data_IF_433048340289
#
_entry.id   IF_433048340289
#
_cell.length_a   1.000
_cell.length_b   1.000
_cell.length_c   1.000
_cell.angle_alpha   90.00
_cell.angle_beta   90.00
_cell.angle_gamma   90.00
#
_symmetry.space_group_name_H-M   'P 1'
#
loop_
_entity.id
_entity.type
_entity.pdbx_description
1 polymer ?
#
# COMPACT_ATOMS: atom_id res chain seq x y z
N UNK A 1 -49.03 -29.60 34.93
CA UNK A 1 -49.33 -28.74 34.00
C UNK A 1 -48.25 -27.79 33.72
N UNK A 2 -47.33 -28.64 33.12
CA UNK A 2 -45.67 -28.02 33.33
C UNK A 2 -45.04 -28.13 32.03
N UNK A 3 -45.41 -29.12 31.64
CA UNK A 3 -44.62 -29.74 30.45
C UNK A 3 -44.88 -28.42 28.94
N UNK A 4 -46.04 -27.83 28.94
CA UNK A 4 -46.28 -27.04 27.95
C UNK A 4 -46.07 -25.68 28.10
N UNK A 5 -45.56 -25.15 29.38
CA UNK A 5 -44.84 -24.12 29.98
C UNK A 5 -43.23 -23.95 29.21
N UNK A 6 -42.48 -24.94 29.44
CA UNK A 6 -41.30 -25.33 28.83
C UNK A 6 -40.97 -24.91 27.18
N UNK A 7 -42.04 -25.55 26.67
CA UNK A 7 -42.12 -25.45 25.11
C UNK A 7 -42.65 -24.16 24.60
N UNK A 8 -42.74 -23.22 24.98
CA UNK A 8 -43.27 -22.05 25.06
C UNK A 8 -42.02 -21.06 24.59
N UNK A 9 -41.48 -21.60 26.60
CA UNK A 9 -39.96 -20.48 26.89
C UNK A 9 -38.95 -20.59 25.63
N UNK A 10 -38.96 -22.21 25.19
CA UNK A 10 -37.86 -22.51 24.11
C UNK A 10 -38.01 -22.12 22.45
N UNK A 11 -38.99 -21.87 22.44
CA UNK A 11 -39.59 -20.86 21.09
C UNK A 11 -38.96 -19.93 21.00
N UNK A 12 -39.25 -18.95 22.15
CA UNK A 12 -38.66 -17.24 22.13
C UNK A 12 -37.27 -17.48 22.12
N UNK A 13 -36.32 -18.01 21.90
CA UNK A 13 -35.23 -18.17 22.23
C UNK A 13 -34.53 -17.87 21.25
N UNK A 14 -35.16 -18.53 19.97
CA UNK A 14 -34.57 -18.60 18.44
C UNK A 14 -34.91 -17.41 17.59
N UNK A 15 -35.57 -16.26 17.91
CA UNK A 15 -35.89 -15.25 17.40
C UNK A 15 -34.69 -14.60 17.59
N UNK A 16 -33.21 -13.98 17.19
CA UNK A 16 -32.53 -12.66 16.66
C UNK A 16 -31.20 -13.38 16.61
N UNK A 17 -30.99 -14.25 15.38
CA UNK A 17 -29.64 -13.35 14.60
C UNK A 17 -29.89 -13.81 13.26
N UNK A 18 -30.84 -13.63 12.40
CA UNK A 18 -31.23 -12.93 11.32
C UNK A 18 -29.87 -12.91 10.49
N UNK A 19 -28.92 -13.46 9.67
CA UNK A 19 -27.91 -12.76 8.88
C UNK A 19 -28.55 -11.87 8.50
N UNK A 20 -27.52 -10.46 8.96
CA UNK A 20 -27.93 -8.96 8.35
C UNK A 20 -28.06 -9.57 6.56
N UNK A 21 -29.34 -9.82 6.01
CA UNK A 21 -28.93 -9.42 4.39
C UNK A 21 -27.94 -8.41 3.93
N UNK A 22 -27.03 -9.36 2.98
CA UNK A 22 -25.83 -8.28 2.82
C UNK A 22 -26.42 -7.29 1.87
N UNK A 23 -26.91 -6.36 2.10
CA UNK A 23 -27.66 -5.37 0.83
C UNK A 23 -25.75 -5.08 0.20
N UNK A 24 -26.51 -5.60 -1.46
CA UNK A 24 -25.77 -5.12 -2.62
C UNK A 24 -25.56 -3.73 -2.71
N UNK A 25 -24.48 -3.12 -2.68
CA UNK A 25 -24.32 -1.51 -2.96
C UNK A 25 -24.43 -1.97 -4.49
N UNK A 26 -25.06 -1.23 -5.17
CA UNK A 26 -25.40 -1.01 -6.89
C UNK A 26 -24.27 0.00 -7.07
N UNK A 27 -23.55 0.02 -8.56
CA UNK A 27 -22.46 1.49 -8.98
C UNK A 27 -23.31 2.65 -8.75
N UNK A 28 -24.52 3.13 -9.09
CA UNK A 28 -25.31 4.52 -8.31
C UNK A 28 -25.02 4.43 -7.02
N UNK A 29 -25.61 3.37 -6.60
CA UNK A 29 -25.02 3.48 -4.62
C UNK A 29 -23.57 4.15 -3.94
N UNK A 30 -22.67 3.41 -4.69
CA UNK A 30 -20.88 3.86 -4.64
C UNK A 30 -20.83 4.93 -4.83
N UNK A 31 -21.47 5.63 -6.26
CA UNK A 31 -21.22 6.49 -6.92
C UNK A 31 -21.92 7.71 -5.60
N UNK A 32 -22.90 7.51 -5.02
CA UNK A 32 -23.36 8.65 -3.99
C UNK A 32 -22.38 8.92 -3.09
N UNK A 33 -21.71 7.66 -2.50
CA UNK A 33 -20.99 7.43 -1.13
C UNK A 33 -19.47 8.34 -1.92
N UNK A 34 -19.39 8.20 -2.41
CA UNK A 34 -17.60 8.57 -3.45
C UNK A 34 -18.22 10.53 -3.92
N UNK A 35 -19.41 10.72 -4.13
CA UNK A 35 -20.07 12.07 -4.25
C UNK A 35 -19.77 12.99 -3.12
N UNK A 36 -20.37 12.68 -2.16
CA UNK A 36 -20.52 12.52 -0.57
C UNK A 36 -19.13 13.07 0.37
N UNK A 37 -18.18 11.92 0.22
CA UNK A 37 -16.81 12.34 0.17
C UNK A 37 -16.03 13.04 -0.15
N UNK A 38 -16.02 13.51 -1.88
CA UNK A 38 -15.62 14.17 -2.74
C UNK A 38 -16.56 14.71 -3.71
N UNK A 39 -17.11 15.31 -3.88
CA UNK A 39 -17.55 16.56 -4.48
C UNK A 39 -17.07 16.45 -5.87
N UNK A 40 -17.67 16.71 -7.15
CA UNK A 40 -17.21 16.86 -8.65
C UNK A 40 -16.26 15.61 -8.85
N UNK A 41 -16.28 14.54 -8.60
CA UNK A 41 -16.17 13.07 -9.15
C UNK A 41 -16.84 12.95 -10.48
N UNK A 42 -15.58 12.81 -11.52
CA UNK A 42 -16.49 12.81 -13.29
C UNK A 42 -16.88 11.42 -13.48
N UNK A 43 -17.62 11.06 -13.39
CA UNK A 43 -17.96 9.31 -13.95
C UNK A 43 -18.21 8.82 -12.97
N UNK A 44 -18.51 9.22 -10.98
CA UNK A 44 -18.45 8.50 -10.32
C UNK A 44 -19.49 6.99 -10.24
N UNK A 45 -20.25 6.60 -11.24
CA UNK A 45 -20.93 5.67 -11.70
C UNK A 45 -20.06 4.39 -11.95
N UNK A 46 -18.95 5.13 -12.72
CA UNK A 46 -17.89 4.14 -13.58
C UNK A 46 -16.94 3.58 -12.46
N UNK A 47 -16.33 5.13 -11.69
CA UNK A 47 -15.87 4.61 -10.51
C UNK A 47 -15.97 3.34 -9.58
N UNK A 48 -17.72 3.78 -9.34
CA UNK A 48 -18.49 2.85 -8.21
C UNK A 48 -18.72 1.04 -8.85
N UNK A 49 -18.76 1.18 -10.13
CA UNK A 49 -19.00 -0.29 -11.12
C UNK A 49 -17.21 -0.45 -10.58
N UNK A 50 -16.22 0.01 -10.64
CA UNK A 50 -14.88 -0.35 -10.85
C UNK A 50 -14.50 -0.64 -10.07
N UNK A 51 -15.00 0.24 -8.17
CA UNK A 51 -14.99 -0.58 -6.82
C UNK A 51 -15.46 -2.32 -6.74
N UNK A 52 -16.73 -1.52 -6.95
CA UNK A 52 -17.56 -3.46 -6.70
C UNK A 52 -16.68 -4.11 -7.31
N UNK A 53 -16.08 -4.50 -8.60
CA UNK A 53 -15.75 -5.55 -9.29
C UNK A 53 -14.21 -5.30 -9.07
N UNK A 54 -13.64 -4.54 -8.91
CA UNK A 54 -12.21 -4.63 -7.67
C UNK A 54 -12.24 -5.75 -6.55
N UNK A 55 -13.29 -5.46 -5.99
CA UNK A 55 -13.73 -5.95 -4.23
C UNK A 55 -13.96 -8.11 -4.80
N UNK A 56 -15.24 -7.75 -5.81
CA UNK A 56 -15.56 -9.33 -6.37
C UNK A 56 -14.80 -10.18 -6.65
N UNK A 57 -13.40 -9.59 -8.05
CA UNK A 57 -12.72 -10.29 -8.34
C UNK A 57 -11.51 -10.21 -7.21
N UNK A 58 -10.90 -9.86 -6.61
CA UNK A 58 -10.17 -9.84 -4.99
C UNK A 58 -10.73 -11.06 -4.09
N UNK A 59 -12.33 -10.97 -4.37
CA UNK A 59 -12.68 -12.18 -3.43
C UNK A 59 -13.10 -11.31 -2.20
N UNK A 60 -13.06 -10.01 -1.91
CA UNK A 60 -13.02 -9.71 -0.97
C UNK A 60 -15.00 -9.22 -0.82
N UNK A 61 -16.06 -9.36 0.18
CA UNK A 61 -17.20 -8.80 0.40
C UNK A 61 -17.32 -7.52 0.24
N UNK A 62 -18.14 -7.42 -0.69
CA UNK A 62 -18.63 -5.61 -1.22
C UNK A 62 -19.09 -4.63 -0.09
N UNK A 63 -18.79 -5.55 1.22
CA UNK A 63 -19.21 -4.68 2.42
C UNK A 63 -19.04 -2.91 2.46
N UNK A 64 -20.30 -2.16 3.49
CA UNK A 64 -19.95 -0.75 3.51
C UNK A 64 -18.25 -0.70 4.24
N UNK A 65 -17.56 -1.35 4.98
CA UNK A 65 -16.36 -1.10 5.33
C UNK A 65 -15.21 -1.17 4.01
N UNK A 66 -15.23 -2.75 3.40
CA UNK A 66 -14.74 -2.66 2.21
C UNK A 66 -14.55 -1.47 0.99
N UNK A 67 -15.83 -1.17 0.79
CA UNK A 67 -16.00 -0.04 -0.24
C UNK A 67 -15.56 1.15 0.42
N UNK A 68 -16.03 1.56 1.43
CA UNK A 68 -15.40 2.94 2.05
C UNK A 68 -13.84 2.88 2.37
N UNK A 69 -13.23 1.59 2.72
CA UNK A 69 -11.72 1.82 2.99
C UNK A 69 -11.15 2.12 1.52
N UNK A 70 -11.82 2.02 0.27
CA UNK A 70 -11.07 1.92 -1.21
C UNK A 70 -11.34 3.08 -1.62
N UNK A 71 -12.81 4.02 -1.14
CA UNK A 71 -13.22 5.03 -1.62
C UNK A 71 -12.17 6.37 -0.52
N UNK A 72 -11.81 5.97 0.58
CA UNK A 72 -11.13 6.70 1.51
C UNK A 72 -9.89 7.00 0.75
N UNK A 73 -8.78 5.46 0.47
CA UNK A 73 -7.85 5.46 0.18
C UNK A 73 -7.62 6.39 -1.51
N UNK A 74 -8.39 5.71 -2.38
CA UNK A 74 -8.60 6.39 -3.52
C UNK A 74 -9.19 8.06 -3.63
N UNK A 75 -9.61 8.60 -3.40
CA UNK A 75 -9.64 10.01 -2.60
C UNK A 75 -8.57 10.39 -2.10
N UNK A 76 -7.65 9.97 -1.30
CA UNK A 76 -6.71 10.70 -0.69
C UNK A 76 -5.28 10.19 -1.58
N UNK A 77 -5.21 9.50 -2.42
CA UNK A 77 -3.75 9.42 -3.54
C UNK A 77 -3.99 9.94 -4.24
N UNK A 78 -5.49 10.14 -5.37
CA UNK A 78 -5.49 10.35 -6.73
C UNK A 78 -6.58 11.27 -6.49
N UNK A 79 -7.61 11.37 -5.62
CA UNK A 79 -8.75 11.98 -6.19
C UNK A 79 -9.65 11.65 -6.99
N UNK A 80 -9.80 10.20 -7.45
CA UNK A 80 -10.19 9.73 -8.38
C UNK A 80 -9.65 9.80 -9.98
N UNK A 81 -8.50 10.06 -9.88
CA UNK A 81 -8.05 10.09 -11.33
C UNK A 81 -6.58 8.92 -11.16
N UNK A 82 -7.21 8.31 -12.93
CA UNK A 82 -6.57 7.14 -12.87
C UNK A 82 -4.97 6.64 -12.84
N UNK A 83 -4.49 8.35 -13.63
CA UNK A 83 -3.36 8.84 -14.46
C UNK A 83 -3.31 10.04 -13.92
N UNK A 84 -3.13 10.43 -12.49
CA UNK A 84 -2.87 12.35 -12.47
C UNK A 84 -1.82 12.77 -12.49
N UNK A 85 -1.89 14.08 -13.06
CA UNK A 85 -1.00 14.84 -13.96
C UNK A 85 -0.27 15.21 -12.44
N UNK A 86 0.86 15.18 -12.44
CA UNK A 86 1.70 16.13 -11.36
C UNK A 86 2.65 17.30 -11.57
N UNK A 87 1.84 18.41 -11.39
CA UNK A 87 2.62 20.08 -11.79
C UNK A 87 3.88 19.45 -11.40
N UNK A 88 4.48 20.48 -12.80
CA UNK A 88 5.92 20.57 -12.60
C UNK A 88 6.67 18.84 -12.86
N UNK A 89 6.00 17.91 -13.32
CA UNK A 89 6.71 16.78 -12.91
C UNK A 89 7.86 16.82 -14.11
N UNK A 90 8.09 17.27 -15.09
CA UNK A 90 8.91 16.64 -16.29
C UNK A 90 10.47 17.35 -15.72
N UNK A 91 10.08 19.09 -14.56
CA UNK A 91 11.07 19.94 -14.45
C UNK A 91 12.11 18.85 -13.26
N UNK A 92 11.25 18.42 -11.84
CA UNK A 92 11.34 17.60 -11.18
C UNK A 92 12.00 16.65 -11.96
N UNK A 93 11.80 16.21 -12.54
CA UNK A 93 12.31 14.55 -13.00
C UNK A 93 13.78 14.81 -13.71
N UNK A 94 13.69 15.74 -14.84
CA UNK A 94 15.23 16.25 -15.22
C UNK A 94 16.16 16.26 -14.32
N UNK A 95 15.71 17.00 -13.12
CA UNK A 95 16.54 17.89 -12.27
C UNK A 95 16.92 16.22 -11.48
N UNK A 96 16.19 15.47 -10.94
CA UNK A 96 16.37 14.28 -10.35
C UNK A 96 17.45 13.35 -11.52
N UNK A 97 17.18 13.12 -12.70
CA UNK A 97 18.20 12.51 -13.61
C UNK A 97 19.82 13.63 -13.26
N UNK A 98 19.47 14.61 -13.78
CA UNK A 98 21.09 15.42 -13.60
C UNK A 98 21.69 15.06 -12.62
N UNK A 99 20.76 15.27 -11.12
CA UNK A 99 21.42 15.22 -9.40
C UNK A 99 21.77 13.43 -9.39
N UNK A 100 20.91 12.93 -10.09
CA UNK A 100 21.88 11.43 -9.55
C UNK A 100 22.73 11.28 -10.90
N UNK A 101 23.15 11.57 -12.51
CA UNK A 101 24.16 11.44 -12.80
C UNK A 101 25.38 12.30 -12.56
N UNK A 102 25.27 13.27 -11.99
CA UNK A 102 25.80 14.59 -11.65
C UNK A 102 26.63 13.29 -10.54
N UNK A 103 26.60 12.68 -9.48
CA UNK A 103 27.08 11.80 -8.48
C UNK A 103 27.92 10.81 -8.82
N UNK A 104 28.01 10.55 -10.40
CA UNK A 104 28.76 9.57 -11.05
C UNK A 104 30.19 11.00 -11.71
N UNK A 105 31.53 10.82 -10.80
CA UNK A 105 32.53 11.82 -10.94
C UNK A 105 33.25 10.85 -12.45
N UNK A 106 33.33 12.34 -12.99
CA UNK A 106 33.91 12.97 -14.55
C UNK A 106 32.90 12.54 -15.65
N UNK A 107 31.94 10.98 -15.62
CA UNK A 107 30.99 11.11 -16.71
C UNK A 107 29.71 11.41 -16.73
N UNK A 108 29.41 11.83 -15.36
CA UNK A 108 27.93 11.96 -15.15
C UNK A 108 27.87 13.09 -16.39
N UNK A 109 28.20 14.42 -16.65
CA UNK A 109 27.40 15.31 -17.80
C UNK A 109 27.47 14.46 -19.30
N UNK A 110 28.65 13.58 -19.80
CA UNK A 110 28.54 13.44 -20.76
C UNK A 110 27.27 12.11 -20.85
N UNK A 111 27.33 11.22 -19.80
CA UNK A 111 25.54 10.44 -20.05
C UNK A 111 24.55 11.33 -20.12
N UNK A 112 24.45 12.50 -19.43
CA UNK A 112 23.33 13.32 -19.42
C UNK A 112 23.06 13.56 -20.89
N UNK A 113 24.22 14.08 -21.52
CA UNK A 113 24.13 14.68 -23.22
C UNK A 113 23.88 13.83 -23.96
N UNK A 114 24.76 12.63 -23.71
CA UNK A 114 24.24 11.46 -24.46
C UNK A 114 22.64 11.17 -24.29
N UNK A 115 21.99 11.09 -23.29
CA UNK A 115 20.91 10.56 -23.37
C UNK A 115 19.41 11.92 -23.89
N UNK A 116 20.01 13.40 -23.87
CA UNK A 116 19.63 13.90 -24.68
C UNK A 116 19.60 14.26 -25.94
N UNK A 117 20.65 13.13 -26.20
CA UNK A 117 20.81 13.01 -27.88
C UNK A 117 19.74 12.20 -27.97
N UNK A 118 19.61 11.08 -27.64
CA UNK A 118 19.80 9.13 -27.93
C UNK A 118 17.73 9.06 -27.82
N UNK A 119 17.13 8.49 -28.73
CA UNK A 119 17.66 7.57 -29.75
C UNK A 119 18.45 8.90 -30.58
N UNK A 120 17.23 9.56 -31.22
CA UNK A 120 17.67 10.96 -31.99
C UNK A 120 17.25 12.03 -31.13
N UNK A 121 17.86 13.65 -32.03
CA UNK A 121 17.33 14.70 -31.24
C UNK A 121 15.74 15.03 -30.91
N UNK A 122 15.02 14.44 -31.95
CA UNK A 122 13.42 15.39 -31.47
C UNK A 122 13.06 14.51 -30.72
N UNK A 123 13.27 12.90 -30.46
CA UNK A 123 12.68 11.72 -29.17
C UNK A 123 13.32 11.67 -28.69
N UNK A 124 14.13 12.31 -28.02
CA UNK A 124 15.35 12.33 -27.10
C UNK A 124 14.52 11.54 -25.34
N UNK A 125 15.20 11.15 -25.28
CA UNK A 125 14.92 10.70 -23.60
C UNK A 125 14.69 11.55 -22.19
N UNK A 126 16.17 12.65 -22.23
CA UNK A 126 15.67 13.76 -21.71
C UNK A 126 14.29 14.56 -22.06
N UNK A 127 14.08 14.79 -23.81
CA UNK A 127 12.89 15.53 -24.05
C UNK A 127 11.74 15.12 -23.23
N UNK A 128 11.76 13.25 -23.47
CA UNK A 128 10.31 13.05 -22.93
C UNK A 128 10.38 13.50 -21.73
N UNK A 129 11.22 12.80 -21.07
CA UNK A 129 11.36 13.36 -19.64
C UNK A 129 10.58 14.76 -18.98
N UNK A 130 11.26 15.66 -20.04
CA UNK A 130 11.19 17.18 -19.34
C UNK A 130 9.20 17.73 -20.00
N UNK A 131 9.13 16.49 -21.15
CA UNK A 131 7.40 16.80 -21.48
C UNK A 131 6.30 15.78 -20.39
N UNK A 132 6.96 15.14 -19.74
CA UNK A 132 6.28 14.13 -18.77
C UNK A 132 5.34 14.72 -17.92
N UNK A 133 3.98 14.62 -17.90
CA UNK A 133 3.37 15.45 -17.15
C UNK A 133 2.54 14.15 -15.66
N UNK A 134 2.83 13.08 -16.43
CA UNK A 134 1.69 11.93 -15.39
C UNK A 134 3.09 10.80 -15.22
N UNK A 135 3.05 10.14 -13.81
CA UNK A 135 4.03 8.74 -13.75
C UNK A 135 4.00 8.02 -15.57
N UNK A 136 2.69 7.45 -15.71
CA UNK A 136 2.82 7.00 -16.70
C UNK A 136 4.00 7.70 -18.18
N UNK A 137 3.40 8.89 -18.23
CA UNK A 137 4.88 9.38 -19.02
C UNK A 137 6.25 9.07 -19.11
N UNK A 138 6.81 9.48 -17.55
CA UNK A 138 8.22 9.00 -16.95
C UNK A 138 8.35 7.77 -17.50
N UNK A 139 7.27 6.70 -16.82
CA UNK A 139 7.83 5.23 -17.27
C UNK A 139 7.59 4.53 -18.67
N UNK A 140 6.81 5.49 -19.27
CA UNK A 140 7.09 5.12 -21.10
C UNK A 140 8.38 5.49 -21.59
N UNK A 141 8.82 7.26 -21.18
CA UNK A 141 10.29 7.68 -21.57
C UNK A 141 10.96 6.70 -20.99
N UNK A 142 10.95 5.74 -19.43
CA UNK A 142 12.13 4.84 -19.35
C UNK A 142 12.08 3.75 -19.97
N UNK A 143 11.07 2.99 -20.15
CA UNK A 143 10.84 2.20 -21.15
C UNK A 143 11.15 2.22 -22.48
N UNK A 144 11.14 3.22 -23.10
CA UNK A 144 11.27 3.02 -24.71
C UNK A 144 13.28 3.49 -24.46
N UNK A 145 13.38 3.90 -23.46
CA UNK A 145 15.02 4.04 -23.15
C UNK A 145 15.88 3.06 -23.18
N UNK A 146 15.07 1.75 -22.33
CA UNK A 146 15.62 0.07 -22.29
C UNK A 146 15.19 -0.41 -23.69
N UNK A 147 14.45 -0.15 -24.21
CA UNK A 147 13.90 -0.68 -25.69
C UNK A 147 14.57 -0.62 -26.66
N UNK A 148 15.60 0.79 -26.84
CA UNK A 148 16.54 1.15 -27.31
C UNK A 148 17.67 0.71 -26.73
N UNK A 149 18.27 0.28 -25.65
CA UNK A 149 19.45 -0.52 -25.65
C UNK A 149 19.12 -1.53 -25.97
N UNK A 150 18.55 -2.51 -25.67
CA UNK A 150 18.38 -3.82 -26.14
C UNK A 150 18.06 -3.93 -27.80
N UNK A 151 18.06 -3.50 -28.17
CA UNK A 151 18.07 -3.41 -29.70
C UNK A 151 19.20 -3.09 -30.26
N UNK A 152 20.40 -2.69 -29.67
CA UNK A 152 22.00 -2.14 -30.39
C UNK A 152 22.67 -3.29 -29.51
N UNK A 153 23.29 -4.00 -30.22
CA UNK A 153 24.44 -4.98 -29.94
C UNK A 153 25.34 -4.16 -29.82
N UNK A 154 26.33 -2.84 -29.93
CA UNK A 154 26.87 -1.94 -29.67
C UNK A 154 26.89 -1.52 -28.16
N UNK A 155 25.77 -1.95 -27.60
CA UNK A 155 25.40 -1.27 -26.29
C UNK A 155 25.46 -2.84 -25.38
N UNK A 156 26.13 -4.00 -26.27
CA UNK A 156 26.19 -5.02 -25.19
C UNK A 156 27.27 -5.34 -24.53
N UNK A 157 28.31 -4.41 -24.50
CA UNK A 157 29.18 -3.48 -23.26
C UNK A 157 28.25 -2.93 -22.14
N UNK A 158 27.59 -1.94 -21.95
CA UNK A 158 26.62 -1.43 -21.45
C UNK A 158 25.48 -2.10 -20.67
N UNK A 159 25.10 -3.27 -21.28
CA UNK A 159 24.33 -4.12 -20.29
C UNK A 159 24.91 -5.10 -19.78
N UNK A 160 26.42 -5.87 -20.31
CA UNK A 160 27.45 -6.21 -19.61
C UNK A 160 28.02 -5.94 -18.44
N UNK A 161 28.02 -4.88 -18.32
CA UNK A 161 28.15 -4.45 -16.91
C UNK A 161 27.09 -4.08 -15.76
N UNK A 162 25.80 -4.98 -16.11
CA UNK A 162 24.99 -5.14 -14.83
C UNK A 162 24.46 -3.10 -14.39
N UNK A 163 25.29 -2.17 -14.90
CA UNK A 163 25.06 -0.83 -14.40
C UNK A 163 23.83 -0.73 -15.74
N UNK A 164 23.28 -1.24 -16.55
CA UNK A 164 21.58 -0.62 -16.71
C UNK A 164 20.44 -1.04 -15.95
N UNK A 165 20.78 -2.09 -15.78
CA UNK A 165 20.04 -2.85 -14.72
C UNK A 165 19.82 -2.60 -13.52
N UNK A 166 21.04 -2.43 -12.92
CA UNK A 166 21.38 -1.43 -11.92
C UNK A 166 20.79 0.11 -11.95
N UNK A 167 20.86 0.68 -13.10
CA UNK A 167 20.52 2.70 -12.86
C UNK A 167 19.03 1.88 -13.46
N UNK A 168 18.44 1.29 -13.96
CA UNK A 168 17.64 0.96 -13.87
C UNK A 168 16.44 0.83 -12.32
N UNK A 169 16.83 0.01 -12.21
CA UNK A 169 16.17 -0.59 -10.61
C UNK A 169 16.49 0.78 -9.61
N UNK A 170 18.23 1.12 -9.83
CA UNK A 170 18.10 2.69 -9.12
C UNK A 170 17.40 4.17 -9.43
N UNK A 171 16.99 4.19 -10.60
CA UNK A 171 16.37 5.33 -11.12
C UNK A 171 15.11 4.78 -11.81
N UNK A 172 14.43 3.78 -11.67
CA UNK A 172 12.93 4.03 -11.99
C UNK A 172 12.67 4.43 -10.06
N UNK A 173 12.35 5.40 -10.30
CA UNK A 173 11.50 6.13 -8.43
C UNK A 173 10.58 5.83 -8.29
N UNK A 174 9.65 5.43 -9.69
CA UNK A 174 8.18 5.28 -9.70
C UNK A 174 8.38 4.18 -9.16
N UNK A 175 8.10 3.88 -7.58
CA UNK A 175 7.65 2.98 -6.51
C UNK A 175 5.99 2.52 -6.82
N UNK A 176 5.46 3.66 -7.12
CA UNK A 176 3.78 3.41 -6.79
C UNK A 176 3.35 4.27 -7.74
N UNK A 177 2.16 3.95 -8.17
CA UNK A 177 1.36 4.33 -9.32
C UNK A 177 -0.38 3.84 -9.05
N UNK A 178 -0.64 4.59 -10.18
CA UNK A 178 -2.72 4.61 -10.18
C UNK A 178 -2.98 5.43 -9.39
N UNK A 179 -4.42 4.99 -9.74
CA UNK A 179 -5.62 5.63 -9.06
C UNK A 179 -5.64 5.78 -7.39
N UNK A 180 -4.54 4.46 -7.06
CA UNK A 180 -4.22 4.37 -5.17
C UNK A 180 -2.96 4.16 -4.95
N UNK A 181 -2.13 4.93 -5.85
CA UNK A 181 -0.98 5.06 -6.10
C UNK A 181 -0.07 3.45 -5.31
N UNK A 182 -0.48 2.50 -6.20
CA UNK A 182 -0.01 1.07 -5.82
C UNK A 182 1.39 0.89 -5.73
N UNK A 183 2.31 -0.05 -4.64
CA UNK A 183 3.27 -0.35 -4.79
C UNK A 183 3.36 -1.17 -6.21
N UNK A 184 4.52 -0.59 -6.84
CA UNK A 184 4.69 -2.10 -8.51
C UNK A 184 5.30 -2.89 -8.23
N UNK A 185 6.24 -2.91 -6.65
CA UNK A 185 6.93 -3.98 -6.59
C UNK A 185 6.00 -5.28 -6.15
N UNK A 186 4.84 -4.57 -5.06
CA UNK A 186 3.49 -5.82 -4.90
C UNK A 186 3.05 -6.11 -5.89
N UNK A 187 2.51 -5.13 -6.50
CA UNK A 187 1.62 -5.60 -7.80
C UNK A 187 2.23 -6.72 -9.35
N UNK A 188 3.63 -6.33 -9.05
CA UNK A 188 4.25 -7.53 -9.69
C UNK A 188 4.57 -8.85 -9.04
N UNK A 189 4.66 -8.93 -7.86
CA UNK A 189 4.88 -10.21 -7.17
C UNK A 189 3.51 -10.65 -7.46
N UNK A 190 2.32 -9.73 -6.90
CA UNK A 190 1.07 -10.27 -7.04
C UNK A 190 1.03 -11.14 -8.67
N UNK A 191 1.15 -10.69 -9.48
CA UNK A 191 0.98 -10.84 -10.89
C UNK A 191 1.88 -12.04 -10.83
N UNK A 192 3.16 -12.79 -10.09
CA UNK A 192 3.58 -13.49 -10.20
C UNK A 192 2.84 -14.76 -9.61
N UNK A 193 1.97 -14.38 -8.62
CA UNK A 193 2.07 -15.67 -7.86
C UNK A 193 3.05 -16.83 -7.53
N UNK A 194 2.53 -18.14 -8.24
CA UNK A 194 3.68 -19.30 -7.61
C UNK A 194 4.40 -19.92 -8.68
N UNK A 195 4.41 -18.50 -9.67
CA UNK A 195 5.22 -19.32 -10.84
C UNK A 195 6.65 -19.53 -10.53
N UNK A 196 6.96 -20.28 -11.04
CA UNK A 196 8.68 -20.94 -10.38
C UNK A 196 9.51 -20.14 -11.06
N UNK A 197 9.50 -19.51 -12.26
CA UNK A 197 9.91 -18.65 -13.55
C UNK A 197 9.72 -17.02 -12.93
N UNK A 198 11.09 -16.13 -13.51
CA UNK A 198 11.07 -14.82 -13.29
C UNK A 198 9.49 -14.20 -13.96
N UNK A 199 9.14 -13.05 -14.01
CA UNK A 199 8.21 -12.28 -14.62
C UNK A 199 8.90 -11.84 -15.92
N UNK A 200 8.31 -12.07 -16.77
CA UNK A 200 9.44 -11.24 -18.39
C UNK A 200 9.37 -10.26 -18.07
N UNK A 201 10.14 -9.02 -18.83
CA UNK A 201 9.84 -7.47 -19.47
C UNK A 201 8.29 -7.29 -20.03
N UNK A 202 7.82 -8.21 -20.58
CA UNK A 202 6.15 -8.14 -21.36
C UNK A 202 5.53 -7.90 -20.56
N UNK A 203 5.24 -8.53 -19.59
CA UNK A 203 4.58 -9.53 -18.57
C UNK A 203 4.28 -7.97 -17.26
N UNK A 204 5.83 -7.88 -17.12
CA UNK A 204 6.24 -5.99 -16.22
C UNK A 204 5.21 -5.47 -16.82
N UNK A 205 5.65 -4.87 -17.77
CA UNK A 205 5.34 -3.69 -18.63
C UNK A 205 3.07 -4.10 -18.60
N UNK A 206 2.96 -5.27 -18.84
CA UNK A 206 1.71 -5.67 -19.10
C UNK A 206 1.07 -5.00 -17.50
N UNK A 207 1.30 -5.60 -16.70
CA UNK A 207 1.14 -5.25 -15.05
C UNK A 207 0.75 -3.79 -15.09
N UNK A 208 2.17 -2.83 -15.42
CA UNK A 208 2.29 -1.83 -15.35
C UNK A 208 1.51 -0.99 -15.75
N UNK A 209 0.46 -1.49 -16.97
CA UNK A 209 -0.16 -0.56 -18.02
C UNK A 209 -1.44 -0.79 -17.50
N UNK A 210 -1.90 -2.03 -16.72
CA UNK A 210 -3.33 -2.15 -15.67
C UNK A 210 -2.99 -1.18 -14.76
N UNK A 211 -2.01 -1.23 -13.84
CA UNK A 211 -2.04 -0.05 -12.95
C UNK A 211 -2.36 1.39 -12.79
N UNK A 212 -1.87 1.92 -14.38
CA UNK A 212 -2.36 3.04 -15.06
C UNK A 212 -4.30 3.46 -15.17
N UNK A 213 -4.50 2.24 -15.55
CA UNK A 213 -6.08 2.22 -15.60
C UNK A 213 -6.50 2.17 -14.38
N UNK A 214 -8.08 2.56 -14.42
CA UNK A 214 -8.93 3.10 -13.09
C UNK A 214 -9.35 1.72 -12.88
N UNK A 215 -9.48 0.80 -13.50
CA UNK A 215 -9.99 -0.71 -12.54
C UNK A 215 -8.80 -1.44 -12.32
N UNK A 216 -7.76 -1.60 -12.94
CA UNK A 216 -6.70 -1.59 -12.99
C UNK A 216 -5.97 -1.47 -11.64
N UNK A 217 -5.68 -0.46 -11.14
CA UNK A 217 -5.37 0.85 -10.12
C UNK A 217 -5.98 0.07 -8.55
N UNK A 218 -7.45 0.25 -8.82
CA UNK A 218 -8.82 0.07 -8.16
C UNK A 218 -8.27 -1.76 -7.60
N UNK A 219 -8.01 -2.18 -8.61
CA UNK A 219 -7.65 -4.03 -8.48
C UNK A 219 -6.59 -4.07 -7.68
N UNK A 220 -5.49 -3.35 -7.86
CA UNK A 220 -4.25 -3.58 -7.06
C UNK A 220 -4.54 -3.33 -6.15
N UNK A 221 -4.43 -1.87 -5.81
CA UNK A 221 -5.06 -0.88 -4.30
C UNK A 221 -5.83 -1.71 -3.57
N UNK A 222 -7.20 -2.26 -3.50
CA UNK A 222 -7.84 -2.76 -3.01
C UNK A 222 -7.34 -4.08 -2.55
N UNK A 223 -6.50 -4.99 -3.27
CA UNK A 223 -5.57 -6.31 -2.83
C UNK A 223 -4.56 -5.64 -2.13
N UNK A 224 -3.69 -5.20 -2.41
CA UNK A 224 -2.77 -4.13 -1.52
C UNK A 224 -3.13 -3.43 0.04
N UNK A 225 -4.39 -2.99 0.16
CA UNK A 225 -5.30 -2.54 1.07
C UNK A 225 -5.84 -3.75 2.10
N UNK A 226 -6.62 -4.69 0.99
CA UNK A 226 -7.29 -5.48 1.82
C UNK A 226 -6.73 -7.13 2.00
N UNK A 227 -6.10 -7.69 1.69
CA UNK A 227 -5.30 -8.62 1.15
C UNK A 227 -4.62 -8.68 1.73
N UNK A 228 -4.43 -9.04 3.64
CA UNK A 228 -3.83 -9.73 4.45
C UNK A 228 -4.65 -9.57 5.34
N UNK A 229 -4.75 -10.73 6.43
CA UNK A 229 -5.26 -10.46 7.78
C UNK A 229 -4.48 -9.58 8.68
N UNK A 230 -5.09 -8.68 9.34
CA UNK A 230 -4.39 -7.81 10.33
C UNK A 230 -4.15 -7.68 11.76
N UNK A 231 -5.42 -8.39 12.43
CA UNK A 231 -6.01 -8.48 13.86
C UNK A 231 -6.15 -6.86 14.47
N UNK A 232 -6.51 -6.07 13.57
CA UNK A 232 -6.79 -4.65 13.81
C UNK A 232 -7.92 -4.27 14.35
N UNK A 233 -8.04 -3.86 15.71
CA UNK A 233 -9.28 -3.63 15.94
C UNK A 233 -10.33 -1.71 15.22
N UNK A 234 -9.07 -1.52 15.08
CA UNK A 234 -9.30 -0.08 13.99
C UNK A 234 -8.26 0.05 12.65
N UNK A 235 -9.24 0.63 11.27
CA UNK A 235 -8.87 0.79 10.30
C UNK A 235 -7.90 1.45 10.39
N UNK A 236 -7.83 2.77 11.20
CA UNK A 236 -6.48 4.09 10.86
C UNK A 236 -5.01 2.95 10.62
N UNK A 237 -5.05 1.95 11.63
CA UNK A 237 -3.73 1.02 11.80
C UNK A 237 -3.23 0.27 10.05
N UNK A 238 -4.50 0.45 9.48
CA UNK A 238 -4.73 -0.44 7.94
C UNK A 238 -3.92 0.40 7.05
N UNK A 239 -4.67 1.96 7.20
CA UNK A 239 -4.12 3.21 6.47
C UNK A 239 -2.99 3.51 6.96
N UNK A 240 -2.58 3.31 7.85
CA UNK A 240 -1.08 3.44 7.97
C UNK A 240 -0.21 2.75 7.65
N UNK A 241 -0.17 1.24 7.74
CA UNK A 241 0.26 0.20 6.93
C UNK A 241 0.23 0.01 5.15
N UNK A 242 -1.15 1.03 4.90
CA UNK A 242 -0.93 0.91 3.39
C UNK A 242 0.19 2.46 2.93
N UNK A 243 0.36 3.29 3.24
CA UNK A 243 1.68 4.39 3.46
C UNK A 243 2.71 3.45 3.72
N UNK A 244 2.71 2.78 4.69
CA UNK A 244 4.13 2.71 5.63
C UNK A 244 4.79 1.25 5.04
N UNK A 245 3.97 0.16 4.83
CA UNK A 245 4.07 -1.41 4.53
C UNK A 245 3.05 -1.88 5.18
N UNK A 246 3.15 -3.44 4.90
CA UNK A 246 2.16 -4.11 5.29
C UNK A 246 3.14 -5.09 6.81
N UNK A 247 1.60 -4.57 7.75
CA UNK A 247 2.13 -5.01 9.26
C UNK A 247 2.77 -3.90 10.21
N UNK A 248 2.97 -2.64 9.06
CA UNK A 248 3.82 -1.59 10.37
C UNK A 248 3.50 -0.60 11.02
N UNK A 249 2.21 -1.23 11.58
CA UNK A 249 1.44 -0.93 12.89
C UNK A 249 1.68 -1.63 13.93
N UNK A 250 1.90 -2.96 13.53
CA UNK A 250 1.88 -4.04 14.30
C UNK A 250 3.25 -4.09 15.04
N UNK A 251 4.52 -3.49 13.97
CA UNK A 251 5.74 -3.69 14.27
C UNK A 251 6.07 -2.19 14.79
N UNK A 252 5.75 -1.42 14.62
CA UNK A 252 5.91 -0.30 15.74
C UNK A 252 5.52 -0.36 16.99
N UNK A 253 4.51 -0.76 17.25
CA UNK A 253 4.02 -1.17 18.81
C UNK A 253 4.56 -2.16 19.68
N UNK A 254 5.37 -3.30 18.70
CA UNK A 254 6.49 -4.21 18.78
C UNK A 254 7.84 -3.37 19.17
N UNK A 255 8.04 -2.19 18.62
CA UNK A 255 9.29 -1.67 18.24
C UNK A 255 9.46 -0.78 19.73
N UNK A 256 7.92 -0.25 20.11
CA UNK A 256 8.08 0.74 21.33
C UNK A 256 8.14 -0.40 22.32
N UNK A 257 7.48 -1.40 22.57
CA UNK A 257 7.45 -2.22 23.55
C UNK A 257 9.55 -2.65 23.47
N UNK A 258 9.98 -2.91 22.79
CA UNK A 258 11.67 -3.08 22.92
C UNK A 258 12.39 -1.82 23.06
N UNK A 259 12.12 -0.37 22.44
CA UNK A 259 12.23 0.31 22.83
C UNK A 259 11.92 0.45 24.90
N UNK A 260 11.10 0.60 25.36
CA UNK A 260 10.58 0.56 26.38
C UNK A 260 11.27 -0.13 27.67
N UNK A 261 11.36 -1.63 26.94
CA UNK A 261 12.26 -2.41 27.88
C UNK A 261 14.42 -2.48 27.64
N UNK A 262 14.16 -2.31 27.07
CA UNK A 262 15.67 -2.28 26.17
C UNK A 262 16.26 -0.96 26.97
N UNK A 263 15.79 -0.05 27.09
CA UNK A 263 16.37 1.59 27.46
C UNK A 263 16.93 1.82 25.89
N UNK A 264 16.97 1.43 25.28
CA UNK A 264 17.73 1.56 23.60
C UNK A 264 16.63 2.83 23.17
N UNK A 265 17.04 3.74 22.20
CA UNK A 265 16.73 4.39 21.38
C UNK A 265 16.45 3.12 20.54
N UNK A 266 15.01 2.87 19.97
CA UNK A 266 14.29 2.17 18.68
C UNK A 266 13.69 3.33 18.01
N UNK A 267 13.48 2.93 16.44
CA UNK A 267 12.77 3.99 16.25
C UNK A 267 11.39 3.44 15.65
N UNK A 268 10.27 3.93 15.96
CA UNK A 268 9.15 3.04 15.52
C UNK A 268 8.12 3.10 14.67
N UNK A 269 9.39 2.56 13.58
CA UNK A 269 8.52 2.95 11.83
C UNK A 269 7.98 1.72 11.40
N UNK A 270 7.96 0.25 11.98
CA UNK A 270 7.53 -0.50 11.99
C UNK A 270 8.34 -1.38 10.52
N UNK A 271 9.49 -1.10 11.05
CA UNK A 271 10.70 -2.23 10.11
C UNK A 271 11.29 -2.66 10.90
N UNK A 272 11.11 -3.60 11.26
CA UNK A 272 12.47 -4.57 12.46
C UNK A 272 13.58 -4.97 11.32
N UNK A 273 13.26 -5.30 10.25
CA UNK A 273 15.17 -5.84 9.36
C UNK A 273 15.02 -4.17 7.96
N UNK A 274 16.08 -4.42 7.69
CA UNK A 274 15.96 -3.74 6.23
C UNK A 274 15.87 -4.36 4.97
N UNK A 275 15.47 -4.12 4.05
CA UNK A 275 15.45 -4.50 2.58
C UNK A 275 15.93 -3.82 1.43
N UNK A 276 16.51 -4.78 0.70
CA UNK A 276 16.44 -4.44 -0.61
C UNK A 276 15.36 -4.35 -1.89
N UNK A 277 16.06 -3.46 -2.43
CA UNK A 277 14.80 -3.01 -3.55
C UNK A 277 13.50 -3.73 -4.05
N UNK A 278 14.37 -5.47 -4.34
CA UNK A 278 13.13 -6.53 -4.86
C UNK A 278 12.77 -6.88 -3.31
N UNK A 279 12.94 -6.49 -1.83
CA UNK A 279 11.88 -6.97 -1.08
C UNK A 279 12.82 -8.45 0.13
N UNK A 280 14.08 -8.25 -0.15
CA UNK A 280 14.44 -9.63 0.50
C UNK A 280 15.50 -8.70 1.88
N UNK A 281 15.02 -9.59 3.07
CA UNK A 281 16.09 -8.85 3.86
C UNK A 281 17.11 -8.87 3.77
N UNK A 282 17.87 -7.96 4.13
CA UNK A 282 19.37 -7.67 4.22
C UNK A 282 19.73 -8.40 5.37
N UNK A 283 21.40 -9.06 5.27
CA UNK A 283 21.86 -9.27 5.93
C UNK A 283 22.36 -8.74 7.40
N UNK A 284 22.40 -7.05 7.15
CA UNK A 284 22.42 -6.14 8.22
C UNK A 284 21.70 -6.24 9.27
N UNK A 285 22.29 -6.20 10.53
CA UNK A 285 21.62 -6.21 12.23
C UNK A 285 21.26 -4.95 12.20
N UNK A 286 20.11 -4.71 12.78
CA UNK A 286 19.08 -3.40 12.62
C UNK A 286 19.49 -3.14 14.11
N UNK A 287 18.83 -1.37 14.40
CA UNK A 287 18.68 -1.09 15.53
C UNK A 287 17.67 -1.92 16.51
N UNK A 288 16.71 -2.29 15.70
CA UNK A 288 15.44 -3.11 16.49
C UNK A 288 16.28 -4.45 16.68
N UNK A 289 16.70 -5.19 15.79
CA UNK A 289 17.97 -6.42 16.13
C UNK A 289 18.43 -6.15 17.21
N UNK A 290 19.28 -5.16 17.04
CA UNK A 290 20.22 -4.77 18.34
C UNK A 290 19.79 -5.02 19.48
N UNK A 291 18.57 -3.62 19.66
CA UNK A 291 18.10 -4.17 21.25
C UNK A 291 17.49 -5.24 21.47
N UNK A 292 16.83 -5.92 20.37
CA UNK A 292 16.05 -7.46 20.71
C UNK A 292 17.32 -8.23 21.37
N UNK A 293 18.42 -8.18 20.78
CA UNK A 293 19.32 -9.15 21.35
C UNK A 293 19.73 -9.03 22.77
N UNK A 294 19.94 -7.54 22.84
CA UNK A 294 20.46 -7.26 24.10
C UNK A 294 19.27 -7.54 25.29
N UNK A 295 18.05 -7.26 24.83
CA UNK A 295 16.96 -7.70 25.48
C UNK A 295 16.87 -9.33 25.89
N UNK A 296 16.93 -10.10 25.19
CA UNK A 296 16.69 -11.37 25.44
C UNK A 296 17.93 -11.91 26.02
N UNK A 297 19.24 -11.26 25.80
CA UNK A 297 19.92 -11.96 26.86
C UNK A 297 20.04 -11.24 27.80
N UNK A 298 19.76 -9.78 28.43
CA UNK A 298 19.52 -9.38 30.21
C UNK A 298 18.72 -10.12 30.28
N UNK A 299 17.60 -10.56 29.71
CA UNK A 299 16.38 -11.20 30.97
C UNK A 299 16.09 -13.14 30.44
N UNK A 300 17.26 -13.03 29.81
CA UNK A 300 17.52 -14.69 29.65
C UNK A 300 16.48 -15.86 28.91
N UNK A 301 15.89 -14.88 28.11
CA UNK A 301 14.77 -15.52 27.31
C UNK A 301 14.57 -16.90 26.22
N UNK A 302 16.36 -17.09 26.26
CA UNK A 302 16.37 -18.37 25.74
C UNK A 302 16.25 -18.72 23.92
N UNK A 303 16.02 -17.75 23.75
CA UNK A 303 16.30 -17.51 22.36
C UNK A 303 17.37 -17.33 21.68
N UNK A 304 18.42 -17.81 21.03
CA UNK A 304 19.78 -17.49 20.43
C UNK A 304 19.47 -16.23 19.15
N UNK A 305 20.44 -16.04 18.50
CA UNK A 305 20.67 -14.87 17.86
C UNK A 305 19.85 -15.71 15.97
N UNK A 306 19.86 -16.55 15.98
CA UNK A 306 19.65 -17.01 15.06
C UNK A 306 18.17 -17.56 14.71
N UNK A 307 17.31 -18.00 15.83
CA UNK A 307 16.40 -18.04 16.03
C UNK A 307 15.37 -16.75 16.32
N UNK A 308 15.93 -15.62 16.96
CA UNK A 308 15.69 -14.25 17.14
C UNK A 308 15.47 -13.67 15.06
N UNK A 309 16.77 -14.06 14.74
CA UNK A 309 16.66 -13.28 12.88
C UNK A 309 15.69 -14.56 12.18
N UNK A 310 15.49 -15.66 12.18
CA UNK A 310 14.67 -16.65 11.95
C UNK A 310 12.85 -15.49 12.36
N UNK A 311 12.29 -15.32 13.14
CA UNK A 311 11.72 -14.97 14.04
C UNK A 311 11.36 -13.31 13.27
N UNK A 312 12.35 -13.07 13.17
CA UNK A 312 12.30 -11.31 12.25
C UNK A 312 12.17 -11.29 11.13
N UNK A 313 12.44 -12.03 10.67
CA UNK A 313 12.50 -12.66 9.22
C UNK A 313 10.81 -12.44 8.44
N UNK A 314 9.97 -12.87 8.99
CA UNK A 314 8.43 -13.51 9.58
C UNK A 314 7.99 -11.57 9.46
N UNK A 315 8.50 -10.77 9.81
CA UNK A 315 7.83 -9.60 10.17
C UNK A 315 7.18 -9.26 9.22
N UNK A 316 7.01 -8.55 7.71
CA UNK A 316 6.10 -8.62 6.74
C UNK A 316 4.65 -9.65 6.36
N UNK A 317 4.86 -11.00 7.44
CA UNK A 317 3.50 -11.98 7.79
C UNK A 317 2.78 -11.71 8.61
N UNK A 318 1.73 -12.60 9.02
CA UNK A 318 1.09 -12.79 9.59
C UNK A 318 1.69 -13.37 11.29
N UNK A 319 2.36 -13.99 10.25
CA UNK A 319 3.27 -15.25 11.20
C UNK A 319 3.85 -14.67 12.12
N UNK A 320 4.74 -13.94 11.93
CA UNK A 320 5.21 -12.58 13.40
C UNK A 320 4.75 -13.34 14.52
N UNK A 321 3.52 -13.12 14.62
CA UNK A 321 2.56 -13.00 15.76
C UNK A 321 2.71 -14.08 16.56
N UNK A 322 3.27 -15.41 16.07
CA UNK A 322 2.64 -16.90 16.37
C UNK A 322 4.23 -16.81 16.70
N UNK A 323 5.19 -16.23 16.71
CA UNK A 323 6.72 -16.39 16.65
C UNK A 323 6.86 -16.68 18.33
N UNK A 324 8.12 -17.55 18.96
CA UNK A 324 8.55 -17.02 20.33
C UNK A 324 9.21 -15.95 20.79
N UNK A 325 9.51 -15.02 19.83
CA UNK A 325 10.23 -13.62 19.73
C UNK A 325 9.12 -12.64 20.45
N UNK A 326 8.17 -12.78 19.19
CA UNK A 326 6.76 -12.07 19.62
C UNK A 326 5.61 -12.27 20.96
N UNK A 327 5.72 -13.13 21.37
CA UNK A 327 4.78 -13.53 22.60
C UNK A 327 5.79 -13.66 23.74
N UNK A 328 7.55 -13.91 24.07
CA UNK A 328 8.27 -14.15 25.18
C UNK A 328 8.58 -12.54 25.40
N UNK A 329 8.70 -10.95 24.04
CA UNK A 329 9.15 -10.11 24.69
C UNK A 329 7.67 -9.15 24.87
N UNK A 330 6.54 -9.81 24.96
CA UNK A 330 5.37 -9.52 25.14
C UNK A 330 4.51 -9.49 26.26
N UNK A 331 5.40 -10.94 26.91
CA UNK A 331 4.84 -11.19 27.61
C UNK A 331 5.83 -10.67 28.76
N UNK A 332 6.94 -10.47 28.71
CA UNK A 332 8.05 -9.71 29.25
C UNK A 332 7.54 -8.48 29.66
N UNK A 333 7.08 -7.67 28.60
CA UNK A 333 6.61 -6.16 28.79
C UNK A 333 5.08 -6.20 29.56
N UNK A 334 4.25 -7.11 30.25
CA UNK A 334 3.48 -7.33 31.10
C UNK A 334 4.04 -7.29 32.26
N UNK A 335 4.70 -8.22 32.35
CA UNK A 335 5.32 -9.05 34.03
C UNK A 335 6.04 -7.08 34.51
N UNK A 336 7.07 -6.65 33.24
CA UNK A 336 7.83 -5.48 34.07
C UNK A 336 6.78 -4.30 34.74
N UNK A 337 5.43 -3.87 33.95
CA UNK A 337 4.97 -2.82 33.98
C UNK A 337 3.70 -2.87 34.58
N UNK A 338 3.05 -4.67 34.17
CA UNK A 338 1.81 -4.49 34.53
C UNK A 338 0.67 -4.06 33.50
N UNK A 339 1.24 -3.77 32.54
CA UNK A 339 0.25 -3.26 31.52
C UNK A 339 0.32 -4.27 30.06
N UNK A 340 -0.79 -4.49 29.81
CA UNK A 340 -1.07 -5.20 28.64
C UNK A 340 -0.57 -4.83 27.49
N UNK A 341 0.24 -5.07 26.34
CA UNK A 341 1.11 -4.38 25.48
C UNK A 341 0.10 -3.99 24.61
N UNK A 342 0.07 -3.19 23.95
CA UNK A 342 -0.67 -2.36 22.89
C UNK A 342 0.02 -3.56 21.37
N UNK A 343 -1.37 -3.61 20.85
CA UNK A 343 -0.97 -5.02 19.17
C UNK A 343 -0.84 -3.63 18.06
N UNK A 344 -1.10 -2.67 18.23
CA UNK A 344 -0.80 -1.56 16.52
C UNK A 344 -0.79 0.14 17.52
N UNK A 345 0.11 0.70 16.52
CA UNK A 345 0.10 1.69 17.26
C UNK A 345 0.46 2.75 15.81
N UNK A 346 0.62 3.93 15.51
CA UNK A 346 0.67 4.78 14.19
C UNK A 346 2.47 4.97 14.08
N UNK A 347 2.76 4.22 12.76
CA UNK A 347 4.06 4.55 12.67
C UNK A 347 5.20 5.81 12.89
N UNK A 348 6.15 6.11 13.18
CA UNK A 348 6.58 7.45 13.37
C UNK A 348 7.19 7.78 12.47
N UNK A 349 7.21 7.69 10.73
CA UNK A 349 7.50 7.97 9.49
C UNK A 349 7.29 9.30 9.28
N UNK A 350 8.57 9.94 9.27
CA UNK A 350 8.55 10.98 7.98
C UNK A 350 8.33 11.08 6.62
N UNK A 351 7.51 11.17 5.91
CA UNK A 351 7.10 10.74 4.37
C UNK A 351 8.20 11.76 3.98
N UNK A 352 9.33 11.36 2.93
CA UNK A 352 9.95 11.84 1.82
C UNK A 352 9.07 11.23 0.62
N UNK A 353 8.83 12.35 -0.26
CA UNK A 353 8.77 12.36 -1.54
C UNK A 353 9.26 13.61 -2.32
N UNK A 354 9.69 13.72 -3.97
CA UNK A 354 9.52 14.73 -4.39
C UNK A 354 8.07 15.41 -4.73
N UNK A 355 6.93 15.29 -4.61
CA UNK A 355 5.58 15.53 -4.62
C UNK A 355 5.02 15.75 -3.01
N UNK A 356 6.18 15.74 -1.91
CA UNK A 356 5.83 16.24 -0.82
C UNK A 356 6.44 17.71 -0.55
N UNK A 357 5.50 18.82 -0.57
CA UNK A 357 5.37 20.28 -0.04
C UNK A 357 5.75 20.68 1.28
N UNK A 358 5.05 19.49 2.76
CA UNK A 358 4.85 19.92 3.80
C UNK A 358 5.35 18.44 4.35
N UNK A 359 5.93 18.82 5.65
CA UNK A 359 6.32 18.02 6.83
C UNK A 359 4.60 16.68 6.89
N UNK A 360 5.19 15.94 5.90
CA UNK A 360 3.71 14.69 6.16
C UNK A 360 4.32 13.81 6.90
N UNK A 361 3.22 12.77 8.10
CA UNK A 361 3.63 11.79 8.78
C UNK A 361 2.73 10.54 8.06
N UNK A 362 2.88 8.91 8.44
CA UNK A 362 2.31 7.98 8.42
C UNK A 362 1.15 8.03 9.03
N UNK A 363 0.89 8.92 9.93
CA UNK A 363 -0.20 9.67 11.10
C UNK A 363 -1.15 10.42 10.81
N UNK A 364 -0.53 11.45 9.77
CA UNK A 364 -0.71 12.12 8.89
C UNK A 364 -2.01 12.14 7.78
N UNK A 365 -1.21 10.95 7.29
CA UNK A 365 -1.85 10.67 6.05
C UNK A 365 -3.47 9.47 6.27
N UNK A 366 -3.28 8.52 7.98
CA UNK A 366 -3.97 7.52 7.92
C UNK A 366 -4.95 8.57 8.65
N UNK A 367 -4.77 9.56 9.31
CA UNK A 367 -5.97 10.47 9.77
C UNK A 367 -6.76 10.98 8.78
N UNK A 368 -5.99 11.29 7.75
CA UNK A 368 -6.76 12.28 6.58
C UNK A 368 -7.57 10.58 6.03
N UNK A 369 -7.15 9.70 5.62
CA UNK A 369 -8.16 8.73 5.09
C UNK A 369 -9.01 7.91 6.34
N UNK A 370 -8.97 8.08 7.94
CA UNK A 370 -9.78 7.51 8.28
C UNK A 370 -10.71 8.68 8.67
N UNK A 371 -10.56 9.88 8.72
CA UNK A 371 -11.73 11.19 8.13
C UNK A 371 -12.53 10.36 7.15
N UNK A 372 -12.09 10.52 5.69
CA UNK A 372 -12.68 10.16 4.45
C UNK A 372 -13.66 9.13 4.77
N UNK A 373 -12.82 8.12 5.63
CA UNK A 373 -13.81 6.66 5.67
C UNK A 373 -14.43 6.73 6.74
N UNK A 374 -14.52 7.61 7.46
CA UNK A 374 -15.90 7.84 8.27
C UNK A 374 -17.08 8.29 7.93
N UNK A 375 -16.70 9.57 6.81
CA UNK A 375 -17.40 10.54 6.39
C UNK A 375 -18.10 9.42 5.35
N UNK A 376 -17.60 8.42 4.46
CA UNK A 376 -18.45 7.58 3.95
C UNK A 376 -18.85 6.41 4.44
N UNK A 377 -18.65 5.97 5.87
CA UNK A 377 -19.37 4.85 6.31
C UNK A 377 -20.57 5.71 7.08
N UNK A 378 -20.47 7.24 7.41
CA UNK A 378 -21.98 7.52 8.39
C UNK A 378 -23.06 7.69 6.89
N UNK A 379 -22.68 7.83 5.80
CA UNK A 379 -23.63 8.15 4.79
C UNK A 379 -23.88 6.16 4.75
N UNK A 380 -23.28 5.46 4.30
CA UNK A 380 -23.53 4.03 3.99
C UNK A 380 -24.59 3.17 4.69
N UNK A 381 -24.05 3.84 6.43
CA UNK A 381 -25.11 3.39 7.31
C UNK A 381 -26.87 3.64 7.13
N UNK A 382 -26.51 5.27 7.15
CA UNK A 382 -27.86 5.89 6.82
C UNK A 382 -28.45 5.10 5.63
N UNK A 383 -27.71 4.73 4.08
CA UNK A 383 -28.15 4.23 3.42
C UNK A 383 -29.04 3.07 4.02
N UNK A 384 -28.51 1.83 4.45
CA UNK A 384 -28.97 0.96 4.67
C UNK A 384 -29.87 0.71 5.87
N UNK A 385 -30.06 2.24 6.91
CA UNK A 385 -31.26 2.01 7.96
C UNK A 385 -32.35 2.72 7.26
N UNK A 386 -32.17 3.05 5.69
CA UNK A 386 -33.80 3.70 5.09
C UNK A 386 -33.22 3.33 3.78
N UNK A 387 -33.98 1.87 3.84
CA UNK A 387 -34.52 1.59 2.69
C UNK A 387 -35.37 2.08 1.78
N UNK A 388 -35.36 3.01 0.84
CA UNK A 388 -35.93 3.50 0.37
C UNK A 388 -37.59 3.48 0.64
N UNK A 389 -38.12 4.07 1.12
CA UNK A 389 -39.89 4.29 1.31
C UNK A 389 -39.59 4.70 -0.55
N UNK A 390 -40.09 3.59 -0.88
CA UNK A 390 -40.31 3.93 -2.73
C UNK A 390 -41.01 5.02 -2.68
N UNK A 391 -39.87 5.94 -3.71
CA UNK A 391 -40.13 7.16 -4.17
C UNK A 391 -41.86 7.14 -5.13
N UNK A 392 -42.88 8.19 -4.68
CA UNK A 392 -44.34 8.15 -5.00
C UNK A 392 -44.12 8.45 -6.43
N UNK A 393 -44.87 8.04 -7.15
CA UNK A 393 -45.40 7.05 -8.61
C UNK A 393 -45.00 8.10 -9.43
N UNK A 394 -44.86 9.13 -9.55
CA UNK A 394 -45.46 10.79 -10.15
C UNK A 394 -44.28 11.66 -10.76
N UNK A 395 -43.34 10.80 -11.43
CA UNK A 395 -42.22 11.04 -12.06
C UNK A 395 -41.79 10.53 -13.23
N UNK A 396 -42.89 9.99 -13.68
CA UNK A 396 -42.44 9.73 -15.18
C UNK A 396 -43.53 9.64 -16.19
N UNK A 397 -43.62 10.96 -17.42
CA UNK A 397 -44.64 11.21 -18.04
C UNK A 397 -44.57 9.68 -18.89
N UNK A 398 -45.74 9.57 -19.46
CA UNK A 398 -45.93 8.11 -20.61
C UNK A 398 -45.02 8.19 -21.58
#
# INVERSE_FOLDING_TARGET
MDCFVAALLAMMALASAMPAIAQNFSPPDVARLILNERGGVRDATGWGDDILAALTDNKFQPSRENICSVIAIASQESGFTANPAVPNLGKIADRAVREKLGKIPIFGAKAYDMLDGMPDARHSFIKRVRAARTERDLDLAYRALVEYGAGKSSLDGLLQWGLLDKWIEEYNQISTVGSMQVSVAFALNHARGEHWRPITHSESNAVRDRLYTRAGGLFYGAKQLLGYETGYDQKIFRFADYNAGRYSSRNAAFQAIVAKLSGQKVATDGDLLSYDKVGRARADVTNSETALRALIERHALGIDNAALRRDLVSEKSKDFTNTRTWSAVRALYKRLTGKEPAFAQLPGIQLKSVKIKSKMTTAIFADRVNRRYGKCMALASQMQNRPILMAPRWFWPD
#
